data_IF_449636366086
#
_entry.id   IF_449636366086
#
_cell.length_a   1.000
_cell.length_b   1.000
_cell.length_c   1.000
_cell.angle_alpha   90.00
_cell.angle_beta   90.00
_cell.angle_gamma   90.00
#
_symmetry.space_group_name_H-M   'P 1'
#
loop_
_entity.id
_entity.type
_entity.pdbx_description
1 polymer ?
#
# COMPACT_ATOMS: atom_id res chain seq x y z
N UNK A 1 31.89 -40.58 57.38
CA UNK A 1 31.32 -41.26 56.12
C UNK A 1 30.13 -40.31 57.02
N UNK A 2 28.85 -39.40 56.68
CA UNK A 2 27.93 -39.42 56.13
C UNK A 2 27.18 -38.27 55.64
N UNK A 3 26.77 -38.11 54.95
CA UNK A 3 26.21 -37.14 53.83
C UNK A 3 25.60 -35.68 54.21
N UNK A 4 25.30 -34.94 53.55
CA UNK A 4 24.36 -33.61 53.46
C UNK A 4 24.92 -32.35 52.64
N UNK A 5 24.58 -32.25 51.14
CA UNK A 5 23.33 -31.25 51.00
C UNK A 5 23.76 -29.77 50.74
N UNK A 6 23.87 -29.72 49.48
CA UNK A 6 22.74 -29.07 48.33
C UNK A 6 22.22 -27.43 48.15
N UNK A 7 22.82 -27.01 46.75
CA UNK A 7 21.86 -25.93 46.45
C UNK A 7 22.60 -24.27 47.02
N UNK A 8 23.33 -23.78 46.18
CA UNK A 8 22.71 -22.30 46.26
C UNK A 8 21.59 -21.64 45.61
N UNK A 9 21.04 -21.30 46.70
CA UNK A 9 19.60 -20.40 46.10
C UNK A 9 19.89 -19.05 45.10
N UNK A 10 19.91 -19.63 43.67
CA UNK A 10 19.98 -18.43 42.78
C UNK A 10 18.31 -17.93 42.85
N UNK A 11 18.67 -16.65 43.43
CA UNK A 11 17.34 -16.01 43.67
C UNK A 11 17.35 -14.92 41.93
N UNK A 12 16.61 -15.71 41.08
CA UNK A 12 16.31 -14.72 40.00
C UNK A 12 15.28 -13.74 40.29
N UNK A 13 15.60 -12.53 40.64
CA UNK A 13 14.56 -11.85 40.62
C UNK A 13 13.82 -11.45 38.95
N UNK A 14 12.90 -12.13 38.74
CA UNK A 14 11.83 -11.81 37.48
C UNK A 14 11.12 -10.38 37.77
N UNK A 15 12.01 -9.65 37.34
CA UNK A 15 11.30 -7.93 37.41
C UNK A 15 10.17 -8.28 36.28
N UNK A 16 8.89 -8.49 36.76
CA UNK A 16 7.71 -8.09 35.70
C UNK A 16 8.01 -6.69 34.99
N UNK A 17 8.20 -6.55 34.02
CA UNK A 17 8.37 -5.18 33.10
C UNK A 17 6.51 -5.26 32.64
N UNK A 18 5.89 -4.78 33.70
CA UNK A 18 4.66 -4.81 33.11
C UNK A 18 4.63 -3.40 32.20
N UNK A 19 4.55 -3.86 30.82
CA UNK A 19 4.37 -3.41 29.85
C UNK A 19 2.74 -2.19 29.99
N UNK A 20 3.23 -1.35 30.22
CA UNK A 20 2.09 -0.51 30.17
C UNK A 20 1.75 0.22 28.84
N UNK A 21 1.32 -0.86 28.32
CA UNK A 21 0.67 -0.54 26.89
C UNK A 21 0.15 1.02 26.85
N UNK A 22 0.24 2.09 26.48
CA UNK A 22 -0.40 3.18 26.83
C UNK A 22 -1.85 3.48 26.68
N UNK A 23 -2.79 3.57 27.09
CA UNK A 23 -4.28 3.56 27.04
C UNK A 23 -4.43 4.45 26.03
N UNK A 24 -5.03 3.88 24.78
CA UNK A 24 -5.54 4.66 23.60
C UNK A 24 -6.63 5.87 24.10
N UNK A 25 -6.40 7.07 24.00
CA UNK A 25 -7.01 8.50 24.51
C UNK A 25 -8.36 8.11 23.88
N UNK A 26 -9.63 7.73 24.63
CA UNK A 26 -10.97 7.96 24.11
C UNK A 26 -11.29 8.73 23.48
N UNK A 27 -11.23 9.03 22.30
CA UNK A 27 -12.23 10.04 21.47
C UNK A 27 -13.47 9.39 21.25
N UNK A 28 -13.96 9.19 22.30
CA UNK A 28 -16.03 8.67 22.33
C UNK A 28 -16.29 9.70 21.21
N UNK A 29 -16.46 9.25 20.30
CA UNK A 29 -18.50 9.49 19.46
C UNK A 29 -18.32 11.22 19.04
N UNK A 30 -17.39 12.19 18.55
CA UNK A 30 -17.71 12.84 17.41
C UNK A 30 -17.94 12.49 16.33
N UNK A 31 -19.52 12.60 16.13
CA UNK A 31 -19.86 12.11 14.33
C UNK A 31 -19.32 13.32 13.02
N UNK A 32 -18.25 14.10 14.16
CA UNK A 32 -17.94 15.14 12.91
C UNK A 32 -16.56 14.92 12.52
N UNK A 33 -15.94 13.63 13.50
CA UNK A 33 -14.44 13.24 12.95
C UNK A 33 -15.08 11.80 11.82
N UNK A 34 -14.73 11.62 10.52
CA UNK A 34 -15.41 10.41 9.82
C UNK A 34 -14.28 9.40 10.25
N UNK A 35 -12.86 9.84 11.12
CA UNK A 35 -11.93 8.75 11.63
C UNK A 35 -11.99 8.10 12.62
N UNK A 36 -12.41 6.69 13.32
CA UNK A 36 -12.76 5.70 14.14
C UNK A 36 -11.48 5.64 14.28
N UNK A 37 -10.81 5.44 15.33
CA UNK A 37 -9.45 4.95 15.78
C UNK A 37 -9.52 3.54 16.18
N UNK A 38 -8.87 2.38 15.97
CA UNK A 38 -8.79 1.24 16.05
C UNK A 38 -8.29 0.93 17.50
N UNK A 39 -9.19 0.41 18.16
CA UNK A 39 -8.75 -0.39 19.82
C UNK A 39 -8.36 -1.63 20.19
N UNK A 40 -8.39 -2.71 19.10
CA UNK A 40 -8.32 -4.04 19.17
C UNK A 40 -7.12 -3.87 20.33
N UNK A 41 -7.46 -5.77 20.85
CA UNK A 41 -6.04 -5.91 21.40
C UNK A 41 -4.89 -6.45 21.16
N UNK A 42 -3.95 -7.20 21.75
CA UNK A 42 -2.88 -7.46 20.63
C UNK A 42 -3.43 -8.78 19.74
N UNK A 43 -2.25 -8.93 18.55
CA UNK A 43 -3.29 -10.40 17.44
C UNK A 43 -3.05 -11.43 18.36
N UNK A 44 -3.31 -12.42 18.12
CA UNK A 44 -3.49 -13.45 18.91
C UNK A 44 -1.81 -14.35 18.42
N UNK A 45 -1.67 -15.18 20.27
CA UNK A 45 0.28 -15.59 19.89
C UNK A 45 0.30 -16.35 18.78
N UNK A 46 -0.78 -17.25 18.03
CA UNK A 46 -0.48 -18.10 16.97
C UNK A 46 -0.30 -17.41 15.11
N UNK A 47 -0.25 -15.98 15.35
CA UNK A 47 -0.50 -15.05 14.51
C UNK A 47 1.09 -14.06 14.46
N UNK A 48 1.71 -14.25 15.50
CA UNK A 48 2.83 -13.40 15.60
C UNK A 48 4.05 -13.51 15.10
N UNK A 49 3.98 -12.66 14.14
CA UNK A 49 5.32 -12.47 12.83
C UNK A 49 4.64 -12.77 11.25
N UNK A 50 2.79 -12.69 11.28
CA UNK A 50 2.56 -12.53 10.07
C UNK A 50 2.40 -11.23 9.50
N UNK A 51 2.42 -11.31 8.30
CA UNK A 51 3.02 -9.78 7.51
C UNK A 51 2.34 -10.41 6.40
N UNK A 52 2.12 -8.75 5.51
CA UNK A 52 1.59 -8.53 4.22
C UNK A 52 2.63 -8.50 3.48
N UNK A 53 3.08 -9.91 2.76
CA UNK A 53 4.48 -9.97 2.04
C UNK A 53 3.95 -8.72 0.74
N UNK A 54 3.03 -9.40 -0.35
CA UNK A 54 3.23 -8.83 -1.55
C UNK A 54 1.70 -8.66 -2.09
N UNK A 55 1.34 -7.83 -2.98
CA UNK A 55 0.03 -8.02 -3.55
C UNK A 55 0.40 -8.10 -5.18
N UNK A 56 -0.80 -9.23 -5.79
CA UNK A 56 -0.51 -9.68 -6.63
C UNK A 56 -1.25 -8.71 -8.06
N UNK A 57 -0.22 -8.15 -9.32
CA UNK A 57 -1.38 -8.04 -9.85
C UNK A 57 -1.23 -8.61 -11.40
N UNK A 58 -2.26 -9.16 -12.06
CA UNK A 58 -2.59 -9.83 -13.52
C UNK A 58 -1.80 -8.53 -14.19
N UNK A 59 -1.12 -8.90 -15.21
CA UNK A 59 -0.76 -8.25 -16.60
C UNK A 59 -1.25 -8.76 -18.04
N UNK A 60 -1.44 -8.07 -18.62
CA UNK A 60 -1.24 -8.88 -20.42
C UNK A 60 0.49 -7.88 -20.86
N UNK A 61 1.20 -6.62 -20.21
CA UNK A 61 2.25 -6.50 -20.91
C UNK A 61 3.12 -6.18 -19.52
N UNK A 62 3.92 -6.94 -19.67
CA UNK A 62 4.62 -7.42 -18.18
C UNK A 62 5.89 -5.86 -18.57
N UNK A 63 6.58 -5.71 -19.72
CA UNK A 63 7.49 -4.81 -20.15
C UNK A 63 6.95 -3.32 -19.16
N UNK A 64 5.99 -2.97 -20.01
CA UNK A 64 5.16 -1.85 -19.81
C UNK A 64 5.01 -1.86 -18.10
N UNK A 65 4.64 -2.87 -17.14
CA UNK A 65 4.57 -2.65 -15.89
C UNK A 65 5.85 -2.72 -15.00
N UNK A 66 6.86 -3.42 -15.42
CA UNK A 66 8.32 -3.14 -15.38
C UNK A 66 8.18 -1.63 -15.46
N UNK A 67 8.55 -1.38 -16.42
CA UNK A 67 9.09 -0.02 -16.68
C UNK A 67 8.24 1.59 -15.89
N UNK A 68 7.12 1.15 -15.73
CA UNK A 68 6.24 1.89 -14.68
C UNK A 68 6.89 1.79 -13.58
N UNK A 69 6.84 0.28 -13.01
CA UNK A 69 7.21 0.21 -11.40
C UNK A 69 7.99 0.52 -10.93
N UNK A 70 9.32 -0.27 -12.54
CA UNK A 70 10.47 -0.13 -12.02
C UNK A 70 11.10 1.43 -12.46
N UNK A 71 11.20 1.47 -13.87
CA UNK A 71 12.24 2.97 -14.35
C UNK A 71 11.48 4.23 -13.68
N UNK A 72 10.21 4.36 -13.42
CA UNK A 72 9.28 5.31 -13.11
C UNK A 72 9.41 5.67 -11.61
N UNK A 73 8.55 4.49 -11.17
CA UNK A 73 8.50 4.59 -9.62
C UNK A 73 9.28 4.25 -8.54
N UNK A 74 10.72 3.69 -9.30
CA UNK A 74 11.91 3.11 -8.44
C UNK A 74 12.19 1.96 -7.90
N UNK A 75 10.93 1.26 -7.93
CA UNK A 75 11.50 -0.46 -7.59
C UNK A 75 12.57 -1.00 -8.20
N UNK A 76 12.44 -1.81 -7.48
CA UNK A 76 14.19 -3.08 -8.34
C UNK A 76 13.15 -4.50 -8.50
N UNK A 77 13.29 -5.31 -9.48
CA UNK A 77 13.67 -6.32 -9.73
C UNK A 77 14.15 -7.43 -8.81
N UNK A 78 13.49 -8.11 -8.30
CA UNK A 78 13.94 -8.98 -7.13
C UNK A 78 14.40 -10.48 -8.23
N UNK A 79 12.99 -10.97 -9.21
CA UNK A 79 13.56 -11.76 -9.92
C UNK A 79 12.81 -12.09 -11.15
N UNK A 80 12.54 -12.82 -12.16
CA UNK A 80 11.64 -13.11 -13.42
C UNK A 80 11.49 -14.58 -12.50
N UNK A 81 10.81 -15.32 -12.59
CA UNK A 81 10.36 -16.64 -11.91
C UNK A 81 9.56 -17.31 -13.62
N UNK A 82 10.29 -17.40 -14.42
CA UNK A 82 9.73 -18.08 -15.51
C UNK A 82 9.72 -19.88 -15.76
N UNK A 83 8.13 -19.83 -15.56
CA UNK A 83 7.42 -21.02 -14.63
C UNK A 83 7.25 -22.42 -16.38
N UNK A 84 7.17 -21.30 -17.75
CA UNK A 84 6.65 -21.51 -18.96
C UNK A 84 7.18 -21.14 -20.16
N UNK A 85 7.23 -20.76 -21.20
CA UNK A 85 7.70 -20.13 -22.37
C UNK A 85 6.13 -19.06 -22.58
N UNK A 86 5.38 -19.56 -21.58
CA UNK A 86 4.54 -18.15 -22.01
C UNK A 86 4.33 -17.53 -20.47
N UNK A 87 4.11 -18.18 -19.53
CA UNK A 87 3.99 -17.94 -18.03
C UNK A 87 5.23 -17.34 -16.85
N UNK A 88 4.76 -15.94 -16.69
CA UNK A 88 6.18 -15.42 -15.68
C UNK A 88 5.25 -14.69 -14.74
N UNK A 89 5.88 -15.27 -13.49
CA UNK A 89 6.09 -14.10 -12.34
C UNK A 89 7.13 -13.44 -12.27
N UNK A 90 6.51 -11.88 -11.73
CA UNK A 90 8.05 -11.00 -11.45
C UNK A 90 7.43 -10.26 -9.81
N UNK A 91 8.65 -10.34 -9.50
CA UNK A 91 8.71 -9.84 -8.08
C UNK A 91 8.95 -8.37 -8.15
N UNK A 92 9.00 -7.48 -7.32
CA UNK A 92 9.33 -6.15 -7.31
C UNK A 92 8.92 -5.14 -6.26
N UNK A 93 9.94 -4.95 -5.78
CA UNK A 93 9.97 -4.53 -4.35
C UNK A 93 11.04 -3.00 -4.20
N UNK A 94 10.70 -1.50 -3.79
CA UNK A 94 11.39 -0.88 -3.09
C UNK A 94 12.98 -1.33 -2.29
N UNK A 95 14.25 -0.93 -2.71
CA UNK A 95 15.41 -0.99 -1.62
C UNK A 95 15.00 -0.75 -0.22
N UNK A 96 15.70 -1.21 0.95
CA UNK A 96 15.63 -1.37 1.81
C UNK A 96 15.63 0.05 2.36
N UNK A 97 17.50 0.00 1.87
CA UNK A 97 18.33 0.96 2.12
C UNK A 97 17.70 2.38 1.55
N UNK A 98 16.81 2.39 0.57
CA UNK A 98 16.60 3.79 0.08
C UNK A 98 16.23 5.13 0.91
N UNK A 99 15.12 4.17 1.93
CA UNK A 99 14.74 5.60 3.38
C UNK A 99 16.24 6.07 3.99
N UNK A 100 17.31 5.43 3.81
CA UNK A 100 18.80 5.80 4.39
C UNK A 100 19.81 6.25 3.37
N UNK A 101 19.42 7.22 2.40
CA UNK A 101 20.59 7.43 1.49
C UNK A 101 21.28 7.27 -0.16
N UNK A 102 21.43 5.71 0.27
CA UNK A 102 21.88 5.16 -1.15
C UNK A 102 20.74 4.82 -1.93
N UNK A 103 19.46 4.43 -2.11
CA UNK A 103 18.53 4.13 -2.91
C UNK A 103 19.10 2.81 -3.46
N UNK A 104 19.66 1.98 -3.41
CA UNK A 104 20.08 0.92 -3.82
C UNK A 104 20.05 -0.22 -3.31
N UNK A 105 20.08 -1.55 -3.60
CA UNK A 105 19.55 -2.92 -2.86
C UNK A 105 19.70 -3.89 -4.41
N UNK A 106 20.69 -4.77 -4.57
CA UNK A 106 20.81 -5.29 -5.74
C UNK A 106 19.62 -6.61 -5.66
N UNK A 107 19.15 -7.11 -7.02
CA UNK A 107 18.44 -7.87 -7.08
C UNK A 107 18.69 -9.32 -6.09
N UNK A 108 19.73 -9.67 -6.42
CA UNK A 108 20.15 -10.56 -5.20
C UNK A 108 19.94 -10.39 -3.82
N UNK A 109 19.92 -9.29 -3.42
CA UNK A 109 19.76 -8.94 -1.94
C UNK A 109 18.62 -9.10 -1.84
N UNK A 110 18.10 -8.30 -2.75
CA UNK A 110 16.34 -8.46 -2.37
C UNK A 110 15.21 -10.05 -2.55
N UNK A 111 15.99 -10.68 -3.47
CA UNK A 111 15.84 -11.74 -3.39
C UNK A 111 15.67 -12.73 -1.90
N UNK A 112 17.26 -12.85 -2.06
CA UNK A 112 17.30 -13.40 -0.74
C UNK A 112 16.63 -12.82 0.68
N UNK A 113 16.77 -11.65 0.75
CA UNK A 113 15.42 -11.36 1.65
C UNK A 113 13.73 -11.24 1.50
N UNK A 114 13.41 -11.52 0.64
CA UNK A 114 12.20 -11.56 0.02
C UNK A 114 11.38 -11.89 0.87
N UNK A 115 11.18 -12.94 2.01
CA UNK A 115 10.33 -13.19 2.89
C UNK A 115 10.18 -11.92 4.17
N UNK A 116 11.05 -11.32 4.26
CA UNK A 116 11.57 -10.29 5.60
C UNK A 116 10.78 -8.81 4.86
N UNK A 117 10.70 -9.00 3.45
CA UNK A 117 10.22 -7.55 2.74
C UNK A 117 9.19 -7.41 3.18
N UNK A 118 8.46 -6.46 2.93
CA UNK A 118 7.01 -6.00 2.69
C UNK A 118 7.00 -4.94 1.97
N UNK A 119 4.99 -5.01 1.29
CA UNK A 119 5.11 -4.05 0.05
C UNK A 119 5.93 -4.69 -1.05
N UNK A 120 6.13 -5.80 -1.19
CA UNK A 120 6.43 -5.86 -3.12
C UNK A 120 5.11 -5.78 -3.72
N UNK A 121 5.66 -5.95 -5.07
CA UNK A 121 4.54 -6.23 -6.10
C UNK A 121 5.03 -7.80 -6.75
N UNK A 122 3.65 -8.40 -6.98
CA UNK A 122 3.71 -9.71 -7.74
C UNK A 122 3.20 -9.17 -9.03
N UNK A 123 3.72 -9.23 -9.97
CA UNK A 123 3.37 -9.36 -11.72
C UNK A 123 3.09 -10.73 -12.47
N UNK A 124 2.03 -10.73 -12.75
CA UNK A 124 1.31 -12.37 -13.09
C UNK A 124 1.67 -12.14 -14.42
N UNK A 125 2.33 -12.16 -15.81
CA UNK A 125 1.53 -12.13 -17.00
C UNK A 125 1.61 -14.19 -17.57
N UNK A 126 0.13 -14.16 -18.16
CA UNK A 126 0.28 -15.17 -19.60
C UNK A 126 0.41 -14.73 -20.73
N UNK A 127 1.37 -14.77 -21.65
CA UNK A 127 1.34 -14.08 -22.87
C UNK A 127 0.90 -14.07 -23.50
N UNK A 128 0.18 -15.26 -23.67
CA UNK A 128 -0.56 -16.05 -25.02
C UNK A 128 -2.47 -15.73 -24.68
N UNK A 129 -2.78 -14.73 -23.70
CA UNK A 129 -4.42 -14.92 -23.29
C UNK A 129 -4.71 -14.42 -24.25
N UNK A 130 -5.93 -14.63 -24.41
CA UNK A 130 -6.86 -13.98 -25.43
C UNK A 130 -8.36 -13.50 -24.16
N UNK A 131 -7.83 -13.26 -23.19
CA UNK A 131 -9.10 -12.59 -22.20
C UNK A 131 -8.62 -10.92 -21.95
N UNK A 132 -9.15 -10.42 -22.14
CA UNK A 132 -9.14 -8.51 -21.46
C UNK A 132 -9.21 -8.42 -20.30
N UNK A 133 -8.30 -8.06 -19.90
CA UNK A 133 -8.06 -8.18 -18.43
C UNK A 133 -8.94 -6.19 -18.24
N UNK A 134 -10.32 -6.38 -17.03
CA UNK A 134 -10.73 -4.81 -17.14
C UNK A 134 -9.97 -4.21 -15.71
N UNK A 135 -9.53 -3.08 -16.00
CA UNK A 135 -8.90 -2.76 -15.12
C UNK A 135 -10.15 -1.74 -13.95
N UNK A 136 -9.91 -1.95 -12.44
CA UNK A 136 -10.49 -1.02 -11.55
C UNK A 136 -10.82 0.60 -11.27
N UNK A 137 -9.97 0.90 -12.56
CA UNK A 137 -10.32 2.69 -13.28
C UNK A 137 -11.62 2.06 -14.21
N UNK A 138 -11.48 1.35 -15.45
CA UNK A 138 -12.64 1.14 -16.36
C UNK A 138 -14.08 0.62 -15.51
N UNK A 139 -13.78 -0.63 -14.45
CA UNK A 139 -15.11 -1.21 -14.17
C UNK A 139 -14.50 -1.56 -12.49
N UNK A 140 -15.56 -1.12 -11.87
CA UNK A 140 -15.18 -1.70 -10.52
C UNK A 140 -15.11 -2.91 -10.55
N UNK A 141 -14.07 -3.76 -9.48
CA UNK A 141 -14.10 -4.71 -9.04
C UNK A 141 -13.38 -4.96 -7.90
N UNK A 142 -12.92 -5.80 -7.22
CA UNK A 142 -12.60 -6.39 -5.83
C UNK A 142 -11.11 -5.49 -5.60
N UNK A 143 -10.46 -4.93 -6.46
CA UNK A 143 -9.03 -4.60 -6.32
C UNK A 143 -9.09 -2.75 -6.86
N UNK A 144 -8.68 -1.57 -5.16
CA UNK A 144 -9.09 -0.79 -5.62
C UNK A 144 -8.01 0.05 -6.51
N UNK A 145 -6.61 0.23 -5.29
CA UNK A 145 -5.35 0.64 -5.78
C UNK A 145 -4.43 -0.15 -5.11
N UNK A 146 -3.06 0.41 -4.96
CA UNK A 146 -1.93 0.49 -4.68
C UNK A 146 -1.61 1.86 -3.70
N UNK A 147 -1.31 1.92 -2.88
CA UNK A 147 -1.05 3.29 -1.67
C UNK A 147 0.69 3.18 -2.11
N UNK A 148 1.28 4.09 -2.10
CA UNK A 148 2.73 4.52 -2.14
C UNK A 148 2.92 5.67 -0.96
N UNK A 149 4.31 5.87 -0.43
CA UNK A 149 3.99 7.24 0.40
C UNK A 149 5.68 7.56 -0.02
N UNK A 150 5.62 9.19 -0.57
CA UNK A 150 6.99 9.94 -0.89
C UNK A 150 7.20 10.87 -0.28
N UNK A 151 8.11 11.40 0.08
CA UNK A 151 8.93 12.28 0.85
C UNK A 151 8.37 13.56 0.05
N UNK A 152 7.85 14.18 -1.06
CA UNK A 152 7.26 15.60 -1.39
C UNK A 152 7.00 15.10 -2.63
N UNK A 153 5.27 14.97 -2.79
CA UNK A 153 3.87 14.82 -3.42
C UNK A 153 4.48 15.77 -4.63
N UNK A 154 4.44 17.33 -4.40
CA UNK A 154 5.17 17.83 -5.12
C UNK A 154 6.00 17.90 -6.16
N UNK A 155 6.98 17.21 -5.72
CA UNK A 155 8.10 17.24 -6.67
C UNK A 155 7.72 15.23 -7.64
N UNK A 156 7.32 14.65 -6.62
CA UNK A 156 6.53 13.42 -7.41
C UNK A 156 5.69 13.89 -8.45
N UNK A 157 4.43 14.63 -8.19
CA UNK A 157 3.68 15.08 -9.27
C UNK A 157 4.54 15.83 -10.38
N UNK A 158 5.27 16.44 -10.22
CA UNK A 158 6.42 17.29 -11.41
C UNK A 158 7.17 15.81 -12.55
N UNK A 159 7.57 15.05 -11.30
CA UNK A 159 8.62 14.47 -12.27
C UNK A 159 7.54 13.07 -12.93
N UNK A 160 6.33 12.75 -12.37
CA UNK A 160 5.50 11.84 -13.28
C UNK A 160 4.67 12.69 -14.56
N UNK A 161 5.16 13.79 -14.22
CA UNK A 161 4.00 14.61 -15.70
C UNK A 161 5.54 14.29 -16.22
N UNK A 162 6.36 14.51 -16.26
CA UNK A 162 7.57 14.75 -16.81
C UNK A 162 7.96 13.00 -17.59
N UNK A 163 7.43 12.39 -17.28
CA UNK A 163 7.45 11.31 -17.30
C UNK A 163 6.48 10.21 -18.20
N UNK A 164 5.16 11.76 -18.51
CA UNK A 164 4.04 11.27 -19.41
C UNK A 164 3.47 10.00 -18.57
N UNK A 165 3.11 9.95 -17.20
CA UNK A 165 2.32 9.32 -16.20
C UNK A 165 0.56 10.15 -16.49
N UNK A 166 -0.25 8.76 -16.87
CA UNK A 166 -1.66 9.05 -16.52
C UNK A 166 -2.22 9.62 -15.26
N UNK A 167 -2.56 10.77 -15.58
CA UNK A 167 -3.20 11.32 -13.57
C UNK A 167 -4.70 11.24 -13.84
N UNK A 168 -5.15 10.67 -12.85
CA UNK A 168 -6.80 10.21 -12.54
C UNK A 168 -7.17 11.55 -11.37
N UNK A 169 -6.01 12.05 -10.80
CA UNK A 169 -6.22 13.76 -9.69
C UNK A 169 -4.90 14.05 -9.52
N UNK A 170 -4.96 14.85 -9.98
CA UNK A 170 -3.64 16.02 -8.69
C UNK A 170 -3.82 16.22 -8.07
N UNK A 171 -2.33 16.23 -7.12
CA UNK A 171 -2.42 16.89 -6.13
C UNK A 171 -3.02 18.70 -5.17
N UNK A 172 -3.81 18.74 -4.97
CA UNK A 172 -4.84 19.95 -4.11
C UNK A 172 -6.02 20.16 -5.17
N UNK A 173 -6.23 19.39 -5.74
CA UNK A 173 -7.21 19.05 -6.49
C UNK A 173 -8.34 18.14 -5.80
N UNK A 174 -9.26 18.78 -5.93
CA UNK A 174 -10.82 18.15 -5.16
C UNK A 174 -11.54 17.55 -6.35
N UNK A 175 -12.45 16.77 -5.80
CA UNK A 175 -12.56 15.46 -6.88
C UNK A 175 -14.51 16.21 -6.91
N UNK A 176 -14.12 16.19 -7.79
CA UNK A 176 -16.46 17.04 -8.32
C UNK A 176 -16.77 15.99 -8.66
N UNK A 177 -16.30 14.96 -9.48
CA UNK A 177 -17.01 14.50 -10.37
C UNK A 177 -17.69 13.00 -9.57
N UNK A 178 -18.93 12.75 -10.18
CA UNK A 178 -19.36 11.90 -9.70
C UNK A 178 -19.53 10.33 -10.01
N UNK A 179 -18.88 10.33 -11.15
CA UNK A 179 -18.26 9.05 -12.33
C UNK A 179 -16.96 9.48 -12.80
N UNK A 180 -16.48 8.44 -13.27
CA UNK A 180 -15.48 8.18 -13.94
C UNK A 180 -14.27 7.28 -13.44
N UNK A 181 -12.88 7.57 -14.12
CA UNK A 181 -12.33 5.89 -14.06
C UNK A 181 -11.62 6.22 -12.39
N UNK A 182 -11.19 7.68 -11.82
CA UNK A 182 -10.75 7.39 -10.05
C UNK A 182 -12.14 6.59 -9.27
N UNK A 183 -13.70 7.31 -9.69
CA UNK A 183 -14.52 6.80 -9.11
C UNK A 183 -15.07 5.19 -9.35
N UNK A 184 -14.78 5.07 -10.36
CA UNK A 184 -15.26 3.10 -10.41
C UNK A 184 -13.79 2.75 -9.80
N UNK A 185 -12.82 3.00 -9.67
CA UNK A 185 -11.19 2.24 -9.14
C UNK A 185 -12.05 2.74 -6.99
N UNK A 186 -12.60 3.60 -6.95
CA UNK A 186 -13.17 3.65 -5.43
C UNK A 186 -14.39 2.98 -5.48
N UNK A 187 -14.71 2.09 -6.16
CA UNK A 187 -16.11 1.55 -6.07
C UNK A 187 -17.52 2.16 -5.92
N UNK A 188 -17.26 3.25 -6.50
CA UNK A 188 -18.46 4.26 -6.40
C UNK A 188 -18.88 5.07 -7.58
N UNK A 189 -17.88 5.03 -8.59
CA UNK A 189 -18.46 5.00 -10.00
C UNK A 189 -19.79 4.65 -10.64
N UNK A 190 -20.14 4.81 -11.86
CA UNK A 190 -21.23 4.37 -12.95
C UNK A 190 -21.99 3.43 -12.48
N UNK A 191 -20.81 2.38 -11.88
CA UNK A 191 -21.59 0.77 -12.20
C UNK A 191 -21.90 0.72 -10.71
N UNK A 192 -21.62 1.51 -9.64
CA UNK A 192 -22.27 1.58 -8.17
C UNK A 192 -23.41 2.34 -8.03
N UNK A 193 -24.51 1.80 -8.28
CA UNK A 193 -25.57 2.57 -7.86
C UNK A 193 -26.03 3.52 -8.26
N UNK A 194 -27.68 3.97 -8.06
CA UNK A 194 -28.41 5.17 -8.63
C UNK A 194 -28.61 5.77 -6.96
N UNK A 195 -27.61 6.03 -6.11
CA UNK A 195 -27.87 6.88 -4.84
C UNK A 195 -26.80 7.97 -4.91
N UNK A 196 -27.94 9.09 -6.41
CA UNK A 196 -27.18 9.95 -6.17
C UNK A 196 -26.74 11.03 -5.28
N UNK A 197 -28.16 11.45 -3.95
CA UNK A 197 -27.93 11.98 -2.92
C UNK A 197 -26.76 11.40 -2.21
N UNK A 198 -26.60 10.25 -2.24
CA UNK A 198 -25.27 9.20 -1.16
C UNK A 198 -23.80 9.62 -1.94
N UNK A 199 -23.90 9.94 -3.42
CA UNK A 199 -22.51 10.08 -4.27
C UNK A 199 -22.46 11.72 -3.58
N UNK A 200 -23.64 12.17 -3.63
CA UNK A 200 -23.50 13.65 -3.34
C UNK A 200 -22.28 14.06 -2.04
N UNK A 201 -23.42 13.47 -0.81
CA UNK A 201 -22.73 13.37 0.38
C UNK A 201 -21.03 13.07 0.45
N UNK A 202 -21.06 12.01 -0.60
CA UNK A 202 -19.54 11.50 -0.46
C UNK A 202 -18.78 12.46 -0.64
N UNK A 203 -19.16 12.87 -2.10
CA UNK A 203 -17.96 14.35 -2.71
C UNK A 203 -17.92 15.14 -1.42
N UNK A 204 -18.96 15.74 -1.32
CA UNK A 204 -18.63 16.73 -0.30
C UNK A 204 -17.73 15.96 1.30
N UNK A 205 -17.95 14.94 2.02
CA UNK A 205 -17.50 14.01 2.65
C UNK A 205 -15.66 14.07 2.54
N UNK A 206 -15.33 13.99 1.57
CA UNK A 206 -13.67 13.25 0.79
C UNK A 206 -12.86 14.39 0.97
N UNK A 207 -13.52 15.73 1.21
CA UNK A 207 -12.59 16.44 1.79
C UNK A 207 -11.99 16.43 2.58
N UNK A 208 -13.44 16.11 3.39
CA UNK A 208 -13.07 16.11 5.06
C UNK A 208 -11.89 14.89 5.36
N UNK A 209 -11.49 13.66 5.02
CA UNK A 209 -10.18 13.13 4.87
C UNK A 209 -9.31 13.01 3.89
N UNK A 210 -9.71 14.21 3.49
CA UNK A 210 -7.67 14.54 3.32
C UNK A 210 -7.89 14.29 1.70
N UNK A 211 -8.72 14.04 0.76
CA UNK A 211 -8.58 13.02 -0.55
C UNK A 211 -7.87 14.74 -1.67
N UNK A 212 -7.90 15.91 -1.25
CA UNK A 212 -7.10 16.59 -2.28
C UNK A 212 -5.80 16.81 -1.94
N UNK A 213 -5.16 16.04 -0.71
CA UNK A 213 -3.78 15.89 -0.55
C UNK A 213 -2.98 14.63 -0.63
N UNK A 214 -3.94 13.88 -1.70
CA UNK A 214 -3.20 12.39 -2.55
C UNK A 214 -3.00 13.42 -3.91
N UNK A 215 -2.29 12.40 -4.58
CA UNK A 215 -2.08 12.55 -6.11
C UNK A 215 -2.28 10.59 -6.63
N UNK A 216 -3.09 10.58 -7.04
CA UNK A 216 -3.59 9.53 -8.31
C UNK A 216 -3.26 9.54 -9.11
N UNK A 217 -2.65 8.06 -9.97
CA UNK A 217 -2.32 8.18 -11.26
C UNK A 217 -2.87 6.91 -11.38
N UNK A 218 -2.66 6.31 -12.86
CA UNK A 218 -3.30 5.27 -13.53
C UNK A 218 -1.61 4.07 -14.07
N UNK A 219 -1.44 2.71 -13.39
CA UNK A 219 -0.27 2.10 -13.89
C UNK A 219 -0.94 1.71 -15.44
N UNK A 220 0.25 1.07 -16.49
CA UNK A 220 -0.07 0.83 -17.46
C UNK A 220 -1.12 -0.37 -17.84
N UNK A 221 -1.78 -0.72 -16.79
CA UNK A 221 -3.29 -1.99 -17.35
C UNK A 221 -4.22 -0.87 -16.79
N UNK A 222 -3.75 0.18 -16.29
CA UNK A 222 -4.85 0.74 -15.67
C UNK A 222 -5.64 0.86 -14.22
N UNK A 223 -4.63 0.09 -13.68
CA UNK A 223 -4.71 0.21 -11.79
C UNK A 223 -4.48 1.26 -11.36
N UNK A 224 -5.53 1.88 -10.65
CA UNK A 224 -5.22 3.03 -9.87
C UNK A 224 -3.20 3.09 -8.90
N UNK A 225 -2.98 3.79 -8.99
CA UNK A 225 -1.88 4.08 -7.22
C UNK A 225 -2.13 5.31 -7.39
N UNK A 226 -2.37 4.98 -6.03
CA UNK A 226 -2.37 6.46 -4.65
C UNK A 226 -1.12 6.88 -4.20
N UNK A 227 -0.80 8.26 -3.93
CA UNK A 227 0.45 8.62 -3.70
C UNK A 227 0.04 9.69 -2.51
N UNK A 228 0.73 9.20 -1.28
CA UNK A 228 0.77 10.25 -0.09
C UNK A 228 2.15 10.79 0.21
N UNK A 229 1.85 11.90 0.69
CA UNK A 229 3.22 12.99 1.24
C UNK A 229 3.39 12.27 2.60
N UNK A 230 4.39 11.66 3.24
CA UNK A 230 4.89 11.20 4.49
C UNK A 230 4.81 11.74 5.67
N UNK A 231 4.96 13.30 5.40
CA UNK A 231 4.48 14.36 6.45
C UNK A 231 3.74 15.20 5.95
N UNK A 232 1.84 14.93 6.25
CA UNK A 232 1.11 15.87 5.64
C UNK A 232 1.52 17.04 6.63
N UNK A 233 0.56 17.78 6.03
CA UNK A 233 0.51 18.88 6.44
C UNK A 233 -0.11 19.30 7.58
N UNK A 234 0.65 19.98 8.82
CA UNK A 234 -0.35 20.29 9.80
C UNK A 234 -1.58 20.41 10.68
N UNK A 235 -2.61 20.22 9.25
CA UNK A 235 -3.70 20.77 9.05
C UNK A 235 -4.74 19.95 8.69
N UNK A 236 -3.88 18.56 8.41
CA UNK A 236 -4.72 17.08 7.78
C UNK A 236 -4.88 16.34 8.90
N UNK A 237 -5.83 15.79 8.66
CA UNK A 237 -6.45 14.60 9.65
C UNK A 237 -5.62 13.10 9.18
N UNK A 238 -5.13 13.32 8.38
CA UNK A 238 -4.26 12.25 7.96
C UNK A 238 -2.81 12.13 8.64
#
# INVERSE_FOLDING_TARGET
MYYGSLLPACLTLLLASCAHACSPRSDSGDWNNPIVIGNDGPAPAATLGYAINHFGLLTTNLEAMKHFYGNILGMRLLFDAHLTPEYTVTYMGYAQGGRNGTGFQSGAELARDKNNLYGLLELVQFSISDDHLVASTKRTNTFSHVGLIVPDIAKSQTYLEEHGVTFLKKYGTPVTEMTGPLQNAFGIGEYAGAHIAAKQALLKAQGSIGIELLLIVEDPDGNMVEIQQQDPPRSSVL
#
